data_IF_261397258869
#
_entry.id   IF_261397258869
#
_cell.length_a   1.000
_cell.length_b   1.000
_cell.length_c   1.000
_cell.angle_alpha   90.00
_cell.angle_beta   90.00
_cell.angle_gamma   90.00
#
_symmetry.space_group_name_H-M   'P 1'
#
loop_
_entity.id
_entity.type
_entity.pdbx_description
1 polymer ?
#
# COMPACT_ATOMS: atom_id res chain seq x y z
N UNK A 1 69.77 -52.64 -32.02
CA UNK A 1 70.81 -51.20 -32.27
C UNK A 1 69.76 -50.35 -31.93
N UNK A 2 70.84 -48.69 -31.82
CA UNK A 2 70.60 -47.91 -31.75
C UNK A 2 69.43 -47.26 -32.91
N UNK A 3 68.65 -45.93 -33.04
CA UNK A 3 68.36 -45.13 -31.92
C UNK A 3 66.78 -44.61 -31.96
N UNK A 4 66.33 -43.48 -31.40
CA UNK A 4 66.57 -42.56 -30.62
C UNK A 4 65.78 -42.00 -29.78
N UNK A 5 66.30 -40.77 -28.91
CA UNK A 5 65.18 -40.06 -28.56
C UNK A 5 64.64 -38.93 -29.15
N UNK A 6 63.68 -38.29 -28.80
CA UNK A 6 63.89 -36.98 -28.44
C UNK A 6 62.27 -36.49 -28.58
N UNK A 7 61.90 -35.48 -27.40
CA UNK A 7 60.80 -33.98 -27.11
C UNK A 7 59.64 -34.42 -27.77
N UNK A 8 58.28 -34.22 -27.56
CA UNK A 8 57.77 -33.05 -27.20
C UNK A 8 57.02 -32.89 -26.08
N UNK A 9 57.17 -31.60 -24.83
CA UNK A 9 56.15 -31.16 -23.96
C UNK A 9 54.99 -30.46 -24.85
N UNK A 10 53.65 -30.81 -24.86
CA UNK A 10 52.70 -29.77 -25.74
C UNK A 10 51.23 -30.57 -24.95
N UNK A 11 50.96 -29.81 -24.15
CA UNK A 11 49.81 -28.58 -23.62
C UNK A 11 48.73 -28.91 -24.93
N UNK A 12 47.48 -29.08 -23.89
CA UNK A 12 46.52 -28.42 -23.74
C UNK A 12 45.49 -29.57 -23.11
N UNK A 13 44.87 -29.39 -22.03
CA UNK A 13 43.34 -29.55 -21.28
C UNK A 13 42.39 -28.86 -22.09
N UNK A 14 41.38 -28.79 -22.64
CA UNK A 14 40.35 -28.33 -23.47
C UNK A 14 39.21 -28.90 -22.20
N UNK A 15 39.26 -28.14 -21.80
CA UNK A 15 38.10 -28.08 -20.91
C UNK A 15 36.82 -27.38 -21.28
N UNK A 16 35.57 -28.70 -21.74
CA UNK A 16 34.35 -28.05 -22.33
C UNK A 16 33.29 -27.45 -21.35
N UNK A 17 33.72 -26.75 -20.73
CA UNK A 17 32.17 -25.98 -19.91
C UNK A 17 31.44 -25.06 -21.23
N UNK A 18 30.52 -25.97 -21.09
CA UNK A 18 29.08 -25.23 -22.04
C UNK A 18 28.48 -24.62 -21.39
N UNK A 19 29.28 -23.05 -21.44
CA UNK A 19 28.33 -22.29 -20.28
C UNK A 19 26.65 -21.66 -21.07
N UNK A 20 25.82 -22.59 -20.49
CA UNK A 20 24.58 -22.64 -20.58
C UNK A 20 24.09 -21.03 -20.39
N UNK A 21 24.10 -19.92 -21.49
CA UNK A 21 23.76 -18.66 -21.37
C UNK A 21 22.48 -18.79 -21.18
N UNK A 22 21.82 -18.82 -20.20
CA UNK A 22 20.53 -18.28 -19.30
C UNK A 22 20.40 -16.56 -19.97
N UNK A 23 20.03 -16.47 -20.64
CA UNK A 23 19.55 -15.54 -21.11
C UNK A 23 17.91 -14.57 -20.16
N UNK A 24 18.61 -14.13 -19.50
CA UNK A 24 17.47 -13.87 -18.27
C UNK A 24 16.55 -12.31 -19.09
N UNK A 25 15.97 -13.33 -20.11
CA UNK A 25 14.60 -12.64 -20.46
C UNK A 25 13.72 -12.06 -19.36
N UNK A 26 13.94 -10.14 -19.40
CA UNK A 26 13.07 -9.50 -18.80
C UNK A 26 11.58 -10.10 -18.50
N UNK A 27 11.06 -10.76 -18.40
CA UNK A 27 9.26 -11.01 -18.15
C UNK A 27 8.86 -9.81 -17.78
N UNK A 28 8.16 -9.21 -18.69
CA UNK A 28 7.56 -7.66 -19.12
C UNK A 28 6.02 -7.68 -18.52
N UNK A 29 6.16 -8.14 -17.02
CA UNK A 29 5.03 -8.23 -16.55
C UNK A 29 3.60 -6.74 -16.56
N UNK A 30 2.77 -7.27 -17.83
CA UNK A 30 1.61 -5.83 -17.67
C UNK A 30 0.83 -6.30 -16.65
N UNK A 31 1.02 -5.42 -15.84
CA UNK A 31 0.38 -4.98 -14.17
C UNK A 31 -0.96 -4.44 -14.63
N UNK A 32 -1.76 -5.03 -14.14
CA UNK A 32 -3.18 -4.41 -14.58
C UNK A 32 -3.69 -3.07 -14.39
N UNK A 33 -4.34 -2.18 -14.34
CA UNK A 33 -4.50 -0.46 -13.65
C UNK A 33 -5.33 -1.01 -12.52
N UNK A 34 -5.69 -1.87 -12.30
CA UNK A 34 -6.69 -2.32 -10.88
C UNK A 34 -5.88 -2.82 -9.85
N UNK A 35 -4.20 -3.22 -10.15
CA UNK A 35 -3.60 -4.26 -9.52
C UNK A 35 -2.42 -3.04 -9.07
N UNK A 36 -1.98 -2.09 -9.71
CA UNK A 36 -0.93 -1.08 -9.00
C UNK A 36 -0.63 -1.39 -7.77
N UNK A 37 -1.32 -0.94 -6.89
CA UNK A 37 -0.94 -0.77 -5.13
C UNK A 37 -0.53 -2.71 -4.87
N UNK A 38 -1.34 -3.34 -5.33
CA UNK A 38 -0.48 -4.63 -4.93
C UNK A 38 0.53 -4.81 -5.61
N UNK A 39 0.82 -4.39 -6.94
CA UNK A 39 2.85 -4.69 -7.38
C UNK A 39 3.46 -3.46 -6.45
N UNK A 40 2.82 -2.37 -5.55
CA UNK A 40 3.76 -1.59 -5.02
C UNK A 40 3.92 -2.51 -3.18
N UNK A 41 2.99 -2.90 -2.91
CA UNK A 41 3.07 -3.11 -1.94
C UNK A 41 3.59 -5.15 -1.89
N UNK A 42 3.66 -5.69 -2.83
CA UNK A 42 4.48 -7.05 -2.85
C UNK A 42 5.67 -7.00 -3.44
N UNK A 43 6.13 -5.85 -4.09
CA UNK A 43 7.55 -5.53 -5.06
C UNK A 43 8.23 -4.60 -4.86
N UNK A 44 7.52 -3.26 -4.29
CA UNK A 44 8.27 -1.72 -4.20
C UNK A 44 8.23 -1.18 -2.77
N UNK A 45 8.19 -1.98 -1.82
CA UNK A 45 8.07 -1.37 -0.41
C UNK A 45 9.48 -1.99 0.11
N UNK A 46 9.65 -3.11 -0.35
CA UNK A 46 11.34 -3.72 0.13
C UNK A 46 12.70 -3.37 -0.74
N UNK A 47 13.64 -2.49 -0.37
CA UNK A 47 14.33 -2.83 -1.12
C UNK A 47 15.43 -4.10 -1.16
N UNK A 48 15.46 -4.83 -0.28
CA UNK A 48 16.52 -6.04 -0.70
C UNK A 48 16.18 -7.28 -1.12
N UNK A 49 14.75 -7.33 -1.97
CA UNK A 49 14.49 -7.66 -3.04
C UNK A 49 15.40 -8.00 -3.83
N UNK A 50 15.84 -9.26 -4.35
CA UNK A 50 16.38 -9.65 -5.63
C UNK A 50 15.73 -8.64 -7.07
N UNK A 51 16.54 -8.59 -7.61
CA UNK A 51 16.32 -7.48 -8.85
C UNK A 51 15.41 -6.34 -8.62
N UNK A 52 15.21 -5.86 -7.57
CA UNK A 52 14.12 -4.96 -7.23
C UNK A 52 13.90 -3.90 -8.01
N UNK A 53 15.07 -3.33 -8.47
CA UNK A 53 15.33 -2.10 -9.52
C UNK A 53 14.16 -2.05 -10.74
N UNK A 54 14.66 -3.50 -11.55
CA UNK A 54 13.82 -4.45 -12.77
C UNK A 54 12.57 -4.47 -12.34
N UNK A 55 12.08 -5.40 -10.81
CA UNK A 55 10.53 -6.04 -11.25
C UNK A 55 10.05 -4.61 -10.60
N UNK A 56 10.05 -3.36 -9.79
CA UNK A 56 9.47 -2.52 -9.40
C UNK A 56 9.64 -1.24 -10.03
N UNK A 57 7.84 -0.93 -10.16
CA UNK A 57 7.34 -0.09 -11.05
C UNK A 57 7.95 1.75 -10.27
N UNK A 58 7.85 1.47 -9.24
CA UNK A 58 7.76 2.70 -8.48
C UNK A 58 8.27 2.31 -7.71
N UNK A 59 9.45 2.58 -7.40
CA UNK A 59 10.49 2.36 -6.43
C UNK A 59 10.90 3.15 -5.20
N UNK A 60 11.23 2.74 -4.15
CA UNK A 60 11.34 3.78 -3.25
C UNK A 60 12.55 4.68 -3.53
N UNK A 61 12.00 6.36 -3.20
CA UNK A 61 13.00 7.03 -3.50
C UNK A 61 14.70 6.73 -2.64
N UNK A 62 14.63 6.40 -1.79
CA UNK A 62 16.24 6.07 -0.84
C UNK A 62 16.66 4.58 -1.64
N UNK A 63 16.15 4.04 -2.37
CA UNK A 63 16.70 2.40 -2.96
C UNK A 63 17.18 2.98 -4.35
N UNK A 64 17.83 3.86 -4.81
CA UNK A 64 18.45 4.41 -5.70
C UNK A 64 18.50 3.90 -7.14
N UNK A 65 17.38 3.21 -7.53
CA UNK A 65 17.01 2.84 -8.88
C UNK A 65 17.16 4.04 -9.71
N UNK A 66 18.04 3.86 -10.90
CA UNK A 66 18.16 4.62 -11.67
C UNK A 66 18.65 6.31 -11.72
N UNK A 67 18.75 6.46 -10.56
CA UNK A 67 19.03 8.54 -9.96
C UNK A 67 17.28 8.84 -10.52
N UNK A 68 16.16 7.65 -10.27
CA UNK A 68 14.64 8.43 -10.33
C UNK A 68 14.58 9.00 -9.06
N UNK A 69 14.39 10.45 -8.92
CA UNK A 69 14.14 11.41 -7.65
C UNK A 69 12.45 12.00 -8.17
N UNK A 70 11.90 12.00 -9.16
CA UNK A 70 10.17 12.31 -9.74
C UNK A 70 9.66 11.43 -8.51
N UNK A 71 8.61 12.38 -7.59
CA UNK A 71 7.50 12.07 -6.49
C UNK A 71 6.74 11.21 -7.36
N UNK A 72 6.09 11.36 -8.56
CA UNK A 72 5.40 11.06 -9.56
C UNK A 72 5.67 9.17 -9.54
N UNK A 73 7.19 9.02 -9.91
CA UNK A 73 7.79 7.93 -10.42
C UNK A 73 8.69 6.91 -9.16
N UNK A 74 8.70 7.65 -7.68
CA UNK A 74 9.10 6.69 -6.86
C UNK A 74 8.08 6.66 -5.90
N UNK A 75 8.23 5.36 -4.76
CA UNK A 75 7.67 5.79 -3.48
C UNK A 75 7.87 6.09 -2.84
N UNK A 76 7.48 5.86 -1.28
CA UNK A 76 8.05 6.54 -0.12
C UNK A 76 7.42 5.91 0.99
N UNK A 77 8.41 5.21 1.42
CA UNK A 77 7.54 4.33 2.80
C UNK A 77 7.66 4.90 4.11
N UNK A 78 6.69 4.81 4.61
CA UNK A 78 6.70 5.18 5.75
C UNK A 78 6.91 4.66 6.83
N UNK A 79 5.98 3.00 6.88
CA UNK A 79 6.23 2.01 7.70
C UNK A 79 6.30 0.86 6.92
N UNK A 80 6.93 -0.34 7.26
CA UNK A 80 6.34 -1.66 6.83
C UNK A 80 6.55 -2.65 7.89
N UNK A 81 6.02 -3.41 7.94
CA UNK A 81 6.21 -4.53 9.07
C UNK A 81 6.22 -5.96 7.79
N UNK A 82 6.26 -7.25 8.48
CA UNK A 82 6.02 -8.21 7.98
C UNK A 82 4.11 -8.47 7.21
N UNK A 83 3.40 -7.92 7.79
CA UNK A 83 2.28 -7.94 7.18
C UNK A 83 1.71 -6.77 6.25
N UNK A 84 2.21 -5.54 7.11
CA UNK A 84 1.50 -4.53 6.48
C UNK A 84 2.70 -3.49 5.97
N UNK A 85 2.60 -2.65 4.61
CA UNK A 85 3.17 -1.23 4.70
C UNK A 85 2.53 -0.15 4.26
N UNK A 86 2.70 1.15 5.11
CA UNK A 86 2.16 2.54 4.37
C UNK A 86 3.03 3.28 4.04
N UNK A 87 2.68 3.86 2.91
CA UNK A 87 3.13 5.03 1.74
C UNK A 87 2.84 6.00 1.66
N UNK A 88 3.40 6.94 1.14
CA UNK A 88 2.84 7.74 0.89
C UNK A 88 1.82 7.74 -0.76
N UNK A 89 0.54 8.62 -0.41
CA UNK A 89 -0.25 8.45 -1.98
C UNK A 89 0.32 9.79 -2.74
N UNK A 90 0.53 8.97 -3.98
CA UNK A 90 0.68 10.01 -5.68
C UNK A 90 -0.17 11.35 -5.59
N UNK A 91 -0.78 11.50 -4.58
CA UNK A 91 -1.90 12.45 -4.70
C UNK A 91 -1.28 13.68 -4.19
N UNK A 92 -0.08 13.32 -3.15
CA UNK A 92 0.84 14.31 -2.62
C UNK A 92 1.40 14.67 -3.52
N UNK A 93 1.85 14.09 -4.72
CA UNK A 93 2.86 14.46 -5.29
C UNK A 93 2.22 16.06 -6.24
N UNK A 94 3.35 16.94 -5.81
CA UNK A 94 3.02 18.50 -5.90
C UNK A 94 2.17 19.44 -5.13
N UNK A 95 2.12 18.90 -4.00
CA UNK A 95 0.87 19.61 -3.40
C UNK A 95 2.06 19.68 -2.03
N UNK A 96 1.46 21.48 -1.61
CA UNK A 96 2.52 21.78 0.18
C UNK A 96 2.30 20.55 0.87
N UNK A 97 3.92 21.09 2.03
CA UNK A 97 4.57 19.92 2.40
C UNK A 97 3.40 19.64 3.93
N UNK A 98 2.32 20.40 3.84
CA UNK A 98 1.46 20.04 5.04
C UNK A 98 0.01 19.32 4.57
N UNK A 99 0.08 19.18 3.28
CA UNK A 99 -1.02 18.09 2.82
C UNK A 99 -0.70 16.66 3.06
N UNK A 100 -0.67 15.52 3.84
CA UNK A 100 -0.85 14.68 4.49
C UNK A 100 -1.91 13.64 4.12
N UNK A 101 -1.43 12.83 2.84
CA UNK A 101 -2.47 11.42 2.52
C UNK A 101 -1.09 10.39 2.27
N UNK A 102 -1.71 9.49 2.90
CA UNK A 102 -0.96 8.14 2.84
C UNK A 102 -1.78 6.80 2.31
N UNK A 103 -1.22 5.56 2.34
CA UNK A 103 -2.27 4.65 2.34
C UNK A 103 -1.20 3.19 3.07
N UNK A 104 -2.56 2.88 3.87
CA UNK A 104 -1.62 1.70 4.70
C UNK A 104 -2.40 0.31 4.33
N UNK A 105 -1.85 -0.43 3.44
CA UNK A 105 -2.05 -1.85 2.79
C UNK A 105 -1.28 -3.05 3.58
N UNK A 106 -2.16 -4.53 3.31
CA UNK A 106 -1.74 -5.69 3.50
C UNK A 106 -1.13 -5.90 2.43
N UNK A 107 -0.01 -7.02 2.95
CA UNK A 107 1.20 -7.12 2.26
C UNK A 107 0.91 -8.63 1.07
N UNK A 108 0.01 -9.27 1.82
CA UNK A 108 -1.28 -10.62 1.11
C UNK A 108 -1.94 -9.35 0.59
N UNK A 109 -2.83 -10.53 -0.58
CA UNK A 109 -3.78 -10.16 -1.26
C UNK A 109 -4.83 -9.99 -0.68
N UNK A 110 -5.40 -8.92 -0.37
CA UNK A 110 -7.15 -8.36 0.37
C UNK A 110 -7.53 -7.42 -0.82
N UNK A 111 -8.88 -7.44 -1.34
CA UNK A 111 -9.20 -6.85 -2.47
C UNK A 111 -9.69 -5.18 -1.57
N UNK A 112 -10.41 -5.34 -0.56
CA UNK A 112 -11.35 -4.14 0.01
C UNK A 112 -12.20 -4.82 1.09
N UNK A 113 -13.01 -3.84 1.47
CA UNK A 113 -14.45 -3.96 2.71
C UNK A 113 -15.11 -5.17 2.54
N UNK A 114 -15.34 -5.84 1.18
CA UNK A 114 -15.92 -7.09 1.10
C UNK A 114 -15.08 -8.28 0.79
N UNK A 115 -13.92 -7.82 1.23
CA UNK A 115 -12.98 -9.20 1.27
C UNK A 115 -12.58 -9.89 2.53
N UNK A 116 -13.13 -11.45 3.18
CA UNK A 116 -13.45 -11.70 4.13
C UNK A 116 -11.91 -11.94 4.96
N UNK A 117 -10.88 -11.61 4.23
CA UNK A 117 -9.66 -11.87 4.80
C UNK A 117 -9.28 -10.38 5.15
N UNK A 118 -9.96 -9.64 5.32
CA UNK A 118 -9.41 -8.38 5.91
C UNK A 118 -9.15 -8.43 7.54
N UNK A 119 -7.92 -8.54 7.92
CA UNK A 119 -7.31 -8.38 9.67
C UNK A 119 -7.93 -7.10 9.75
N UNK A 120 -8.33 -7.25 11.39
CA UNK A 120 -8.83 -5.98 12.18
C UNK A 120 -7.75 -5.04 12.64
N UNK A 121 -6.26 -5.72 12.46
CA UNK A 121 -5.43 -4.49 13.03
C UNK A 121 -4.42 -3.93 12.38
N UNK A 122 -5.19 -3.75 10.72
CA UNK A 122 -4.58 -2.97 9.73
C UNK A 122 -5.34 -1.25 10.17
N UNK A 123 -6.22 -1.32 10.89
CA UNK A 123 -7.01 0.32 11.60
C UNK A 123 -5.69 0.20 12.57
N UNK A 124 -5.39 -0.05 13.24
CA UNK A 124 -4.12 -0.32 14.41
C UNK A 124 -2.53 1.18 13.81
N UNK A 125 -2.41 -0.46 12.79
CA UNK A 125 -1.00 0.19 12.17
C UNK A 125 -1.26 1.45 10.83
N UNK A 126 -2.48 1.83 10.79
CA UNK A 126 -3.09 2.73 9.92
C UNK A 126 -2.86 4.20 10.89
N UNK A 127 -3.44 4.01 12.31
CA UNK A 127 -3.49 4.97 12.96
C UNK A 127 -2.21 5.42 13.66
N UNK A 128 -1.53 4.23 13.60
CA UNK A 128 0.47 4.39 14.54
C UNK A 128 0.85 5.37 14.02
N UNK A 129 0.76 5.28 12.50
CA UNK A 129 1.28 5.76 11.12
C UNK A 129 0.84 7.39 11.22
N UNK A 130 -0.51 7.68 11.33
CA UNK A 130 -1.48 8.45 11.22
C UNK A 130 -1.11 9.61 12.09
N UNK A 131 -1.03 9.23 13.59
CA UNK A 131 -0.61 10.13 14.63
C UNK A 131 0.70 10.58 14.60
N UNK A 132 1.69 9.87 13.76
CA UNK A 132 2.70 10.62 13.54
C UNK A 132 3.47 11.78 12.72
N UNK A 133 2.15 11.98 12.40
CA UNK A 133 2.03 13.19 11.23
C UNK A 133 0.83 13.91 10.98
N UNK A 134 -0.23 13.46 11.49
CA UNK A 134 -1.17 14.19 11.98
C UNK A 134 -2.19 14.24 12.88
N UNK A 135 -2.66 14.75 14.03
CA UNK A 135 -2.76 15.02 15.21
C UNK A 135 -4.05 14.50 15.07
N UNK A 136 -3.85 13.54 16.24
CA UNK A 136 -5.40 12.47 16.55
C UNK A 136 -6.97 12.91 16.36
N UNK A 137 -7.49 14.20 16.70
CA UNK A 137 -8.02 14.76 16.72
C UNK A 137 -8.72 15.21 15.36
N UNK A 138 -7.52 15.15 14.23
CA UNK A 138 -7.84 15.65 12.53
C UNK A 138 -7.37 14.33 11.63
N UNK A 139 -7.66 13.25 12.29
CA UNK A 139 -6.68 12.39 11.79
C UNK A 139 -8.45 11.11 10.94
N UNK A 140 -8.36 11.27 9.75
CA UNK A 140 -9.13 9.84 9.52
C UNK A 140 -8.70 8.61 8.61
N UNK A 141 -8.80 8.03 9.05
CA UNK A 141 -8.30 6.51 8.44
C UNK A 141 -10.14 6.36 8.00
N UNK A 142 -9.78 5.73 6.76
CA UNK A 142 -11.03 5.41 5.41
C UNK A 142 -10.54 4.38 4.61
N UNK A 143 -11.72 3.47 4.11
CA UNK A 143 -11.83 2.67 3.15
C UNK A 143 -12.80 2.87 2.11
N UNK A 144 -12.56 3.03 0.88
CA UNK A 144 -13.97 3.44 -0.23
C UNK A 144 -14.45 1.73 -0.58
N UNK A 145 -15.71 2.22 -1.01
CA UNK A 145 -16.45 1.06 -1.32
C UNK A 145 -15.74 0.96 -2.82
N UNK A 146 -16.32 -0.72 -2.96
CA UNK A 146 -15.76 -1.14 -4.39
C UNK A 146 -16.31 -0.22 -5.84
N UNK A 147 -17.54 0.57 -5.49
CA UNK A 147 -17.71 0.93 -6.56
C UNK A 147 -17.11 2.34 -6.37
N UNK A 148 -16.36 2.55 -5.91
CA UNK A 148 -15.73 4.24 -5.61
C UNK A 148 -14.55 3.99 -5.56
N UNK A 149 -13.73 2.95 -5.91
CA UNK A 149 -12.24 2.87 -5.57
C UNK A 149 -11.48 2.43 -7.24
N UNK A 150 -10.67 2.70 -7.59
CA UNK A 150 -9.91 1.90 -8.92
C UNK A 150 -8.86 1.12 -8.76
N UNK A 151 -8.76 0.56 -7.50
CA UNK A 151 -7.57 -0.75 -6.97
C UNK A 151 -8.52 -1.85 -6.75
N UNK A 152 -7.66 -2.93 -6.60
CA UNK A 152 -8.08 -3.95 -5.88
C UNK A 152 -7.46 -5.01 -4.98
N UNK A 153 -6.91 -3.74 -4.25
CA UNK A 153 -6.18 -3.90 -2.81
C UNK A 153 -6.71 -3.05 -1.92
N UNK A 154 -6.98 -3.40 -0.77
CA UNK A 154 -7.38 -3.18 0.26
C UNK A 154 -6.21 -1.96 1.00
N UNK A 155 -6.77 -0.61 0.69
CA UNK A 155 -5.84 0.34 1.26
C UNK A 155 -6.44 1.46 2.07
N UNK A 156 -6.73 1.50 3.40
CA UNK A 156 -6.39 2.12 4.40
C UNK A 156 -5.71 3.92 4.37
N UNK A 157 -7.16 4.89 3.39
CA UNK A 157 -6.01 6.23 3.31
C UNK A 157 -5.93 6.88 4.62
N UNK A 158 -4.76 7.69 4.80
CA UNK A 158 -4.48 7.87 6.42
C UNK A 158 -4.07 9.91 5.91
N UNK A 159 -5.00 11.03 6.15
CA UNK A 159 -5.07 11.95 5.80
C UNK A 159 -6.09 12.74 6.81
N UNK A 160 -6.09 14.22 6.77
CA UNK A 160 -7.14 15.12 7.64
C UNK A 160 -8.37 14.75 7.19
N UNK A 161 -9.60 14.90 8.08
CA UNK A 161 -10.86 15.26 8.15
C UNK A 161 -10.83 16.96 7.71
N UNK A 162 -12.22 17.08 6.89
CA UNK A 162 -12.48 18.12 6.39
C UNK A 162 -12.85 19.07 8.28
N UNK A 163 -12.49 20.30 7.86
CA UNK A 163 -13.05 20.83 9.45
C UNK A 163 -14.99 20.94 9.75
N UNK A 164 -15.32 20.94 8.89
CA UNK A 164 -16.79 20.47 8.47
C UNK A 164 -17.27 19.26 8.39
N UNK A 165 -16.52 18.19 8.55
CA UNK A 165 -16.63 16.63 8.51
C UNK A 165 -17.33 16.20 9.51
N UNK A 166 -17.21 16.94 10.86
CA UNK A 166 -17.94 16.28 12.37
C UNK A 166 -19.41 17.01 12.58
N UNK A 167 -19.55 18.04 11.95
CA UNK A 167 -20.85 18.14 11.76
C UNK A 167 -21.96 17.76 10.49
N UNK A 168 -21.62 16.56 9.76
CA UNK A 168 -21.95 15.95 9.16
C UNK A 168 -22.38 14.60 9.53
N UNK A 169 -21.58 14.07 10.37
CA UNK A 169 -21.58 12.73 10.72
C UNK A 169 -23.20 12.29 11.37
N UNK A 170 -23.76 13.13 12.05
CA UNK A 170 -25.26 12.82 12.65
C UNK A 170 -26.28 12.33 11.36
N UNK A 171 -25.47 13.05 9.64
CA UNK A 171 -26.53 12.57 8.85
C UNK A 171 -26.07 11.20 8.27
N UNK A 172 -25.49 10.29 9.10
CA UNK A 172 -24.57 8.86 8.46
C UNK A 172 -24.88 7.69 9.45
N UNK A 173 -24.60 6.92 8.86
CA UNK A 173 -25.04 5.69 9.93
C UNK A 173 -23.59 5.31 10.57
N UNK A 174 -23.39 6.02 11.62
CA UNK A 174 -22.24 5.79 12.37
C UNK A 174 -22.39 5.45 13.81
N UNK A 175 -21.39 4.48 14.71
CA UNK A 175 -21.40 3.76 15.61
C UNK A 175 -19.73 4.05 16.41
N UNK A 176 -20.00 3.84 17.66
CA UNK A 176 -18.56 4.13 18.61
C UNK A 176 -17.90 3.20 19.13
N UNK A 177 -16.40 2.61 19.21
CA UNK A 177 -15.60 1.55 19.72
C UNK A 177 -14.63 1.91 20.32
N UNK A 178 -14.58 0.89 21.26
CA UNK A 178 -13.42 1.19 22.11
C UNK A 178 -11.97 1.47 21.57
N UNK A 179 -11.80 0.94 20.87
CA UNK A 179 -10.56 0.33 20.14
C UNK A 179 -10.66 0.07 18.52
N UNK A 180 -9.74 -0.05 18.00
CA UNK A 180 -9.78 -0.30 16.68
C UNK A 180 -9.67 -1.70 15.95
N UNK A 181 -9.42 -2.73 16.99
CA UNK A 181 -9.80 -3.91 17.02
C UNK A 181 -11.50 -4.49 16.76
N UNK A 182 -12.17 -3.50 16.82
CA UNK A 182 -13.60 -3.59 16.77
C UNK A 182 -13.88 -2.96 15.18
N UNK A 183 -13.74 -2.60 14.22
CA UNK A 183 -13.72 -1.73 13.24
C UNK A 183 -14.48 -2.28 11.92
N UNK A 184 -13.87 -3.33 11.27
CA UNK A 184 -14.69 -4.07 10.96
C UNK A 184 -15.86 -5.06 11.07
N UNK A 185 -15.99 -6.02 12.45
CA UNK A 185 -17.31 -6.12 12.90
C UNK A 185 -18.11 -4.92 13.42
N UNK A 186 -17.85 -3.43 13.35
CA UNK A 186 -19.04 -2.58 14.34
C UNK A 186 -19.63 -2.21 12.69
N UNK A 187 -18.53 -1.61 11.48
CA UNK A 187 -18.59 -1.50 9.90
C UNK A 187 -19.69 -2.68 9.26
N UNK A 188 -19.27 -3.77 9.10
CA UNK A 188 -20.55 -4.58 9.00
C UNK A 188 -22.06 -5.09 9.57
N UNK A 189 -21.96 -5.01 10.62
CA UNK A 189 -22.49 -4.76 11.43
C UNK A 189 -23.80 -3.54 10.92
N UNK A 190 -23.39 -2.46 10.95
CA UNK A 190 -24.37 -1.17 10.16
C UNK A 190 -24.67 -1.11 8.93
N UNK A 191 -23.79 -2.00 8.20
CA UNK A 191 -23.74 -1.65 6.52
C UNK A 191 -25.05 -2.71 6.59
N UNK A 192 -24.77 -4.31 7.33
CA UNK A 192 -25.98 -5.38 7.08
C UNK A 192 -27.41 -4.38 8.03
N UNK A 193 -27.41 -3.45 9.14
CA UNK A 193 -28.65 -3.26 9.74
C UNK A 193 -29.23 -2.30 8.41
N UNK A 194 -28.29 -1.47 7.92
CA UNK A 194 -29.13 -0.78 6.38
C UNK A 194 -28.92 -1.07 5.35
N UNK A 195 -28.85 -2.20 5.26
CA UNK A 195 -29.02 -2.60 3.79
C UNK A 195 -28.20 -3.23 2.73
N UNK A 196 -26.53 -1.85 3.11
CA UNK A 196 -25.73 -2.01 2.05
C UNK A 196 -24.76 -2.96 2.21
N UNK A 197 -24.80 -3.66 0.63
CA UNK A 197 -23.48 -4.62 0.40
C UNK A 197 -22.03 -3.70 -0.64
N UNK A 198 -22.44 -2.40 -0.81
CA UNK A 198 -21.07 -1.74 -1.00
C UNK A 198 -21.17 -0.52 -0.29
N UNK A 199 -20.23 -0.55 0.42
CA UNK A 199 -19.71 0.43 1.19
C UNK A 199 -18.06 0.93 1.81
N UNK A 200 -18.09 2.40 1.93
CA UNK A 200 -16.67 2.83 2.89
C UNK A 200 -16.99 2.87 4.20
N UNK A 201 -15.49 2.81 4.83
CA UNK A 201 -15.95 2.99 6.35
C UNK A 201 -15.34 4.19 6.05
N UNK A 202 -15.10 5.23 7.19
CA UNK A 202 -13.83 6.31 7.93
C UNK A 202 -14.13 5.77 9.46
N UNK A 203 -12.81 5.76 9.62
CA UNK A 203 -12.80 5.95 11.02
C UNK A 203 -11.95 7.65 11.48
N UNK A 204 -12.25 7.89 13.39
CA UNK A 204 -11.94 8.65 13.51
C UNK A 204 -12.60 8.73 14.79
N UNK A 205 -11.48 9.65 15.61
CA UNK A 205 -11.31 9.76 17.18
C UNK A 205 -12.57 10.62 17.57
N UNK A 206 -13.05 10.21 18.52
CA UNK A 206 -14.65 10.92 18.82
C UNK A 206 -13.55 11.97 20.27
N UNK A 207 -14.84 13.50 20.51
CA UNK A 207 -14.70 13.77 21.54
C UNK A 207 -14.64 13.18 22.66
N UNK A 208 -15.27 12.22 23.13
CA UNK A 208 -15.19 11.42 24.45
C UNK A 208 -13.56 10.26 24.26
N UNK A 209 -13.17 10.66 23.49
CA UNK A 209 -12.03 9.34 23.64
C UNK A 209 -12.31 8.24 22.74
N UNK A 210 -12.99 7.68 22.61
CA UNK A 210 -13.48 6.44 21.47
C UNK A 210 -13.32 6.51 20.47
N UNK A 211 -13.39 5.55 19.69
CA UNK A 211 -13.55 5.88 18.13
C UNK A 211 -14.84 5.75 17.53
N UNK A 212 -15.07 6.69 16.40
CA UNK A 212 -16.27 6.67 15.68
C UNK A 212 -15.82 5.84 14.14
N UNK A 213 -16.77 5.29 14.38
CA UNK A 213 -17.01 4.39 12.89
C UNK A 213 -18.00 4.71 12.34
N UNK A 214 -18.08 5.45 10.77
CA UNK A 214 -18.95 6.20 9.74
C UNK A 214 -19.47 4.80 8.90
N UNK A 215 -20.27 4.24 8.29
CA UNK A 215 -20.39 3.26 7.14
C UNK A 215 -21.30 4.22 5.79
N UNK A 216 -21.11 4.78 5.15
CA UNK A 216 -21.37 5.09 3.78
C UNK A 216 -21.68 4.22 2.69
N UNK A 217 -22.35 4.67 1.53
CA UNK A 217 -22.70 4.26 0.08
C UNK A 217 -21.51 4.59 -0.72
N UNK A 218 -21.79 6.04 -0.47
CA UNK A 218 -20.57 7.03 -1.16
C UNK A 218 -19.19 6.80 -1.00
N UNK A 219 -17.83 7.83 -1.52
CA UNK A 219 -17.20 7.33 -1.21
C UNK A 219 -16.89 8.36 0.13
N UNK A 220 -16.42 7.81 1.75
CA UNK A 220 -16.32 8.81 3.08
C UNK A 220 -14.85 9.54 2.79
N UNK A 221 -14.24 8.74 1.56
CA UNK A 221 -12.91 9.72 1.69
C UNK A 221 -13.09 11.24 0.99
N UNK A 222 -13.81 11.01 -0.44
CA UNK A 222 -14.63 12.22 -0.84
C UNK A 222 -15.35 13.46 0.04
N UNK A 223 -16.26 12.80 1.02
CA UNK A 223 -17.19 13.40 1.58
C UNK A 223 -16.60 14.01 2.79
N UNK A 224 -15.91 13.15 3.52
CA UNK A 224 -15.60 13.98 5.37
C UNK A 224 -14.21 14.58 4.51
N UNK A 225 -13.50 14.54 3.79
CA UNK A 225 -12.05 15.03 4.13
C UNK A 225 -11.36 15.53 3.53
N UNK A 226 -9.89 15.99 3.61
CA UNK A 226 -9.04 16.85 2.75
C UNK A 226 -7.71 15.74 1.88
N UNK A 227 -8.89 15.14 0.17
CA UNK A 227 -8.41 14.45 -0.30
C UNK A 227 -7.51 14.80 -1.31
N UNK A 228 -7.74 16.46 -1.74
CA UNK A 228 -6.75 17.09 -2.49
C UNK A 228 -6.28 18.31 -1.75
N UNK A 229 -5.29 19.17 -2.54
CA UNK A 229 -4.08 20.03 -2.34
C UNK A 229 -4.49 21.10 -2.92
N UNK A 230 -5.49 21.53 -3.66
CA UNK A 230 -5.90 22.36 -5.03
C UNK A 230 -5.55 23.80 -4.02
#
# INVERSE_FOLDING_TARGET
MNTSTNYLWAKILVALIATIGISSQAISFNIAKSDILLHIVSQCVDPSKENYCANCMLPRADARCSNITECKKTNEVWKLSTRYAAIRDIKMCGCPVEFTHGLAMPREVVTGVEDPNREEDIWQFAWDVGIERIEAESLALVVNPPSQRTQNQLHVHILRLDQNARTRFDQSSTVYVDNLQSVWLAADKVAKTNGLNDYGVLVAKSLEGKYLVLVSPDSPEAAFTIWKCN
#
